data_IF_016608820031
#
_entry.id   IF_016608820031
#
_cell.length_a   1.000
_cell.length_b   1.000
_cell.length_c   1.000
_cell.angle_alpha   90.00
_cell.angle_beta   90.00
_cell.angle_gamma   90.00
#
_symmetry.space_group_name_H-M   'P 1'
#
loop_
_entity.id
_entity.type
_entity.pdbx_description
1 polymer ?
#
# COMPACT_ATOMS: atom_id res chain seq x y z
N UNK A 1 10.98 -70.39 1.82
CA UNK A 1 10.00 -69.93 2.77
C UNK A 1 9.61 -68.20 1.43
N UNK A 2 8.11 -68.37 1.39
CA UNK A 2 7.32 -67.78 0.71
C UNK A 2 7.26 -66.28 1.04
N UNK A 3 7.48 -65.40 -0.48
CA UNK A 3 6.12 -64.90 -1.26
C UNK A 3 5.53 -63.76 -0.40
N UNK A 4 6.69 -62.40 -1.39
CA UNK A 4 5.40 -61.53 -2.15
C UNK A 4 5.05 -60.36 -1.51
N UNK A 5 5.05 -58.86 -1.51
CA UNK A 5 4.78 -58.13 -2.39
C UNK A 5 6.08 -56.98 -2.48
N UNK A 6 6.44 -56.29 -3.68
CA UNK A 6 5.96 -56.51 -4.75
C UNK A 6 4.95 -55.00 -5.81
N UNK A 7 5.62 -53.62 -5.29
CA UNK A 7 5.28 -52.73 -5.90
C UNK A 7 6.24 -51.73 -5.74
N UNK A 8 6.84 -51.33 -7.24
CA UNK A 8 7.52 -50.46 -8.44
C UNK A 8 7.17 -49.36 -7.85
N UNK A 9 7.83 -48.18 -7.55
CA UNK A 9 7.91 -46.63 -7.85
C UNK A 9 8.44 -46.15 -9.63
N UNK A 10 7.46 -46.12 -10.29
CA UNK A 10 7.48 -45.28 -11.40
C UNK A 10 7.50 -44.11 -11.34
N UNK A 11 8.49 -43.44 -11.86
CA UNK A 11 8.04 -41.51 -11.87
C UNK A 11 7.35 -41.67 -12.94
N UNK A 12 6.17 -41.09 -12.17
CA UNK A 12 5.23 -40.74 -13.42
C UNK A 12 4.98 -39.01 -12.97
N UNK A 13 5.58 -38.36 -14.45
CA UNK A 13 5.86 -36.79 -14.60
C UNK A 13 3.80 -37.13 -14.78
N UNK A 14 3.96 -35.48 -13.14
CA UNK A 14 1.97 -35.32 -13.55
C UNK A 14 2.21 -34.04 -13.22
N UNK A 15 2.37 -33.74 -14.69
CA UNK A 15 1.77 -31.55 -14.38
C UNK A 15 0.47 -31.71 -13.50
N UNK A 16 0.24 -30.78 -12.58
CA UNK A 16 -0.69 -30.74 -11.97
C UNK A 16 -1.36 -29.00 -12.50
N UNK A 17 -2.12 -29.43 -13.20
CA UNK A 17 -2.80 -28.28 -13.41
C UNK A 17 -4.13 -28.05 -11.81
N UNK A 18 -4.06 -26.49 -11.96
CA UNK A 18 -5.05 -26.57 -10.64
C UNK A 18 -6.89 -26.59 -11.07
N UNK A 19 -6.87 -27.90 -10.16
CA UNK A 19 -8.65 -27.98 -9.55
C UNK A 19 -8.61 -28.72 -8.84
N UNK A 20 -8.80 -28.02 -7.53
CA UNK A 20 -9.19 -28.55 -6.20
C UNK A 20 -10.51 -29.14 -6.11
N UNK A 21 -10.67 -30.20 -6.44
CA UNK A 21 -12.06 -30.95 -5.75
C UNK A 21 -11.55 -32.16 -5.38
N UNK A 22 -11.24 -31.73 -3.73
CA UNK A 22 -11.49 -32.53 -2.98
C UNK A 22 -12.12 -32.42 -1.60
N UNK A 23 -12.95 -32.65 -1.32
CA UNK A 23 -14.08 -32.67 0.28
C UNK A 23 -15.38 -33.35 -0.03
N UNK A 24 -15.18 -34.57 0.70
CA UNK A 24 -16.11 -34.95 1.53
C UNK A 24 -16.14 -36.31 2.18
N UNK A 25 -15.78 -36.32 3.44
CA UNK A 25 -15.94 -37.14 4.23
C UNK A 25 -15.76 -37.06 5.72
N UNK A 26 -16.65 -35.89 6.49
CA UNK A 26 -16.89 -36.26 7.46
C UNK A 26 -17.94 -35.34 8.36
N UNK A 27 -18.90 -36.59 8.64
CA UNK A 27 -19.86 -36.27 9.23
C UNK A 27 -19.97 -36.01 10.46
N UNK A 28 -19.65 -34.74 11.31
CA UNK A 28 -19.76 -34.68 12.70
C UNK A 28 -20.23 -33.48 12.61
N UNK A 29 -21.40 -32.25 13.19
CA UNK A 29 -21.85 -31.17 12.86
C UNK A 29 -20.94 -30.42 14.70
N UNK A 30 -19.76 -30.48 14.17
CA UNK A 30 -19.44 -28.85 15.01
C UNK A 30 -19.02 -28.21 13.95
N UNK A 31 -19.32 -27.11 13.79
CA UNK A 31 -18.75 -26.39 12.63
C UNK A 31 -17.57 -25.60 13.52
N UNK A 32 -16.35 -26.59 13.35
CA UNK A 32 -15.02 -25.86 13.71
C UNK A 32 -14.48 -24.74 12.74
N UNK A 33 -13.70 -23.45 13.36
CA UNK A 33 -13.33 -22.95 12.03
C UNK A 33 -12.08 -23.35 11.08
N UNK A 34 -12.41 -24.30 10.94
CA UNK A 34 -11.13 -24.67 9.88
C UNK A 34 -11.19 -25.02 8.61
N UNK A 35 -12.54 -24.39 7.92
CA UNK A 35 -12.89 -24.88 6.54
C UNK A 35 -13.66 -23.88 6.12
N UNK A 36 -12.96 -21.97 6.46
CA UNK A 36 -12.88 -20.92 5.76
C UNK A 36 -12.19 -20.91 4.31
N UNK A 37 -12.36 -21.25 3.41
CA UNK A 37 -11.67 -21.25 2.39
C UNK A 37 -10.13 -19.75 2.33
N UNK A 38 -9.25 -20.12 2.09
CA UNK A 38 -8.45 -18.87 2.41
C UNK A 38 -8.62 -17.73 2.02
N UNK A 39 -9.29 -17.33 0.71
CA UNK A 39 -10.59 -16.40 -0.06
C UNK A 39 -11.02 -15.84 0.64
N UNK A 40 -11.83 -16.22 1.85
CA UNK A 40 -12.49 -15.70 2.67
C UNK A 40 -11.78 -14.84 3.92
N UNK A 41 -12.62 -13.70 4.93
CA UNK A 41 -12.23 -13.83 6.02
C UNK A 41 -13.06 -13.88 7.37
N UNK A 42 -12.78 -14.15 8.46
CA UNK A 42 -13.90 -14.34 9.28
C UNK A 42 -14.22 -12.75 10.09
N UNK A 43 -15.73 -13.46 10.11
CA UNK A 43 -16.70 -12.05 10.74
C UNK A 43 -15.60 -11.03 11.76
N UNK A 44 -14.79 -12.16 12.73
CA UNK A 44 -14.72 -11.24 14.04
C UNK A 44 -13.01 -12.23 13.93
N UNK A 45 -12.17 -11.28 14.79
CA UNK A 45 -10.58 -12.27 15.65
C UNK A 45 -11.12 -13.26 15.90
N UNK A 46 -10.43 -14.18 16.10
CA UNK A 46 -10.41 -15.38 17.40
C UNK A 46 -9.89 -14.53 18.57
N UNK A 47 -10.06 -15.39 19.52
CA UNK A 47 -9.66 -14.76 21.01
C UNK A 47 -7.83 -15.31 20.72
N UNK A 48 -7.28 -16.37 20.23
CA UNK A 48 -5.95 -16.31 20.16
C UNK A 48 -5.18 -15.40 18.99
N UNK A 49 -6.11 -15.09 18.14
CA UNK A 49 -5.83 -13.91 17.39
C UNK A 49 -5.48 -12.58 18.30
N UNK A 50 -6.21 -12.77 18.94
CA UNK A 50 -6.36 -10.77 19.71
C UNK A 50 -5.39 -11.24 20.87
N UNK A 51 -4.66 -12.31 21.61
CA UNK A 51 -4.19 -12.30 22.68
C UNK A 51 -2.76 -12.32 21.74
N UNK A 52 -2.75 -12.63 20.60
CA UNK A 52 -1.28 -13.23 19.65
C UNK A 52 -0.45 -11.95 19.52
N UNK A 53 -1.51 -10.94 18.82
CA UNK A 53 -1.13 -9.42 18.33
C UNK A 53 -0.67 -9.09 19.23
N UNK A 54 0.89 -8.54 18.55
CA UNK A 54 2.37 -7.89 18.88
C UNK A 54 1.59 -6.24 19.05
N UNK A 55 1.63 -5.49 19.98
CA UNK A 55 1.65 -4.29 19.63
C UNK A 55 2.74 -3.24 19.34
N UNK A 56 4.09 -3.26 18.87
CA UNK A 56 4.61 -1.86 18.92
C UNK A 56 4.66 -0.87 19.44
N UNK A 57 4.97 -0.45 20.79
CA UNK A 57 5.20 0.75 21.11
C UNK A 57 6.09 2.16 20.45
N UNK A 58 7.17 1.27 20.06
CA UNK A 58 8.73 2.13 19.64
C UNK A 58 9.15 1.40 18.36
N UNK A 59 9.60 2.59 17.67
CA UNK A 59 10.16 2.02 16.28
C UNK A 59 11.31 0.80 16.82
N UNK A 60 12.08 1.40 17.83
CA UNK A 60 13.00 0.08 18.75
C UNK A 60 12.04 -1.73 18.00
N UNK A 61 10.93 -1.62 18.79
CA UNK A 61 10.23 -2.84 19.05
C UNK A 61 9.47 -3.15 17.65
N UNK A 62 8.98 -1.96 17.10
CA UNK A 62 8.70 -2.55 15.30
C UNK A 62 10.00 -2.98 15.14
N UNK A 63 11.18 -2.31 14.86
CA UNK A 63 12.34 -2.42 14.15
C UNK A 63 12.49 -4.29 14.65
N UNK A 64 12.50 -4.63 15.71
CA UNK A 64 12.36 -6.47 16.11
C UNK A 64 11.29 -7.20 15.59
N UNK A 65 10.45 -6.41 15.17
CA UNK A 65 9.21 -7.99 14.86
C UNK A 65 10.10 -8.56 13.09
N UNK A 66 11.13 -7.47 12.28
CA UNK A 66 12.04 -8.11 11.24
C UNK A 66 12.97 -8.95 11.56
N UNK A 67 13.48 -9.33 12.79
CA UNK A 67 14.92 -10.00 13.32
C UNK A 67 14.11 -11.63 12.54
N UNK A 68 12.73 -11.85 12.67
CA UNK A 68 12.10 -13.04 12.72
C UNK A 68 12.50 -13.81 11.61
N UNK A 69 12.55 -13.14 10.51
CA UNK A 69 13.14 -13.61 9.07
C UNK A 69 13.90 -14.27 9.10
N UNK A 70 13.36 -15.90 8.20
CA UNK A 70 13.67 -16.85 7.81
C UNK A 70 14.92 -16.49 6.82
N UNK A 71 16.60 -17.26 6.55
CA UNK A 71 17.41 -17.20 5.90
C UNK A 71 16.54 -18.39 4.47
N UNK A 72 16.19 -17.49 3.36
CA UNK A 72 15.71 -18.29 2.12
C UNK A 72 16.67 -18.85 1.43
N UNK A 73 18.16 -18.73 1.34
CA UNK A 73 19.50 -19.50 1.30
C UNK A 73 19.35 -20.92 1.70
N UNK A 74 18.67 -21.11 3.17
CA UNK A 74 19.00 -22.14 3.84
C UNK A 74 18.00 -23.12 4.10
N UNK A 75 17.87 -24.24 4.25
CA UNK A 75 17.27 -25.33 4.78
C UNK A 75 15.75 -24.58 6.22
N UNK A 76 15.06 -25.53 6.04
CA UNK A 76 14.01 -25.19 7.63
C UNK A 76 14.99 -25.49 8.84
N UNK A 77 15.50 -26.66 8.64
CA UNK A 77 16.50 -27.98 9.37
C UNK A 77 17.23 -26.92 10.05
N UNK A 78 18.32 -26.33 9.09
CA UNK A 78 19.48 -25.46 9.19
C UNK A 78 19.24 -24.67 10.06
N UNK A 79 17.93 -24.23 10.28
CA UNK A 79 17.80 -22.75 11.08
C UNK A 79 16.74 -23.07 12.32
N UNK A 80 17.49 -24.02 12.51
CA UNK A 80 16.88 -25.00 14.14
C UNK A 80 15.06 -25.15 14.08
N UNK A 81 14.29 -25.31 13.37
CA UNK A 81 13.28 -25.53 13.50
C UNK A 81 12.68 -27.35 13.43
N UNK A 82 12.15 -27.73 13.97
CA UNK A 82 11.46 -29.12 14.24
C UNK A 82 10.27 -29.15 13.59
N UNK A 83 9.98 -30.46 14.16
CA UNK A 83 8.86 -30.91 13.83
C UNK A 83 7.72 -30.10 14.29
N UNK A 84 6.17 -29.77 14.09
CA UNK A 84 5.41 -29.19 15.03
C UNK A 84 5.71 -27.66 15.53
N UNK A 85 6.94 -27.47 14.92
CA UNK A 85 6.81 -25.62 15.09
C UNK A 85 6.13 -24.70 14.37
N UNK A 86 5.87 -24.19 14.81
CA UNK A 86 4.46 -23.20 14.64
C UNK A 86 5.46 -21.75 13.56
N UNK A 87 5.56 -21.51 11.78
CA UNK A 87 6.01 -20.55 11.60
C UNK A 87 4.71 -19.56 10.87
N UNK A 88 5.25 -18.43 11.10
CA UNK A 88 3.97 -17.66 10.67
C UNK A 88 4.84 -17.41 9.13
N UNK A 89 3.55 -17.28 7.92
CA UNK A 89 3.46 -16.82 6.13
C UNK A 89 3.09 -15.46 6.38
N UNK A 90 3.72 -14.72 5.85
CA UNK A 90 3.82 -13.69 5.56
C UNK A 90 4.31 -12.68 4.08
N UNK A 91 3.88 -11.83 3.89
CA UNK A 91 4.43 -11.06 2.48
C UNK A 91 5.67 -10.01 2.88
N UNK A 92 6.85 -10.98 3.10
CA UNK A 92 7.83 -10.37 3.47
C UNK A 92 8.37 -9.07 2.49
N UNK A 93 8.31 -8.93 0.93
CA UNK A 93 8.54 -8.17 -0.03
C UNK A 93 7.20 -6.89 -0.03
N UNK A 94 6.86 -5.48 0.07
CA UNK A 94 5.73 -5.22 -0.51
C UNK A 94 5.94 -4.11 -1.73
N UNK A 95 6.45 -5.01 -2.71
CA UNK A 95 6.19 -5.02 -4.38
C UNK A 95 5.41 -6.44 -4.65
N UNK A 96 3.91 -6.02 -4.68
CA UNK A 96 2.96 -6.76 -5.20
C UNK A 96 2.52 -7.05 -6.72
N UNK A 97 3.10 -7.53 -7.28
CA UNK A 97 3.45 -7.48 -8.71
C UNK A 97 1.99 -8.16 -9.00
N UNK A 98 1.72 -7.45 -10.47
CA UNK A 98 0.01 -8.60 -11.26
C UNK A 98 -0.95 -9.16 -10.03
N UNK A 99 -1.69 -8.06 -9.24
CA UNK A 99 -2.64 -8.53 -7.74
C UNK A 99 -3.86 -8.97 -9.07
N UNK A 100 -4.21 -10.07 -9.48
CA UNK A 100 -5.89 -9.92 -10.45
C UNK A 100 -6.71 -10.28 -10.05
N UNK A 101 -7.32 -9.72 -9.48
CA UNK A 101 -9.03 -9.82 -9.13
C UNK A 101 -9.72 -11.44 -9.31
N UNK A 102 -9.20 -11.54 -10.84
CA UNK A 102 -9.64 -12.76 -11.42
C UNK A 102 -9.20 -13.92 -10.54
N UNK A 103 -8.10 -14.46 -10.43
CA UNK A 103 -7.18 -15.57 -10.59
C UNK A 103 -6.65 -15.26 -9.05
N UNK A 104 -6.46 -14.39 -7.90
CA UNK A 104 -5.52 -13.80 -7.00
C UNK A 104 -6.69 -13.76 -5.72
N UNK A 105 -7.95 -14.65 -5.65
CA UNK A 105 -9.10 -14.48 -4.67
C UNK A 105 -8.10 -14.60 -3.22
N UNK A 106 -7.45 -15.80 -3.17
CA UNK A 106 -6.89 -16.06 -1.96
C UNK A 106 -5.86 -14.96 -1.64
N UNK A 107 -4.84 -14.61 -2.88
CA UNK A 107 -3.13 -14.02 -2.27
C UNK A 107 -4.00 -12.30 -2.16
N UNK A 108 -4.90 -12.09 -2.46
CA UNK A 108 -5.67 -10.58 -2.32
C UNK A 108 -6.00 -10.78 -1.02
N UNK A 109 -6.87 -11.83 -0.51
CA UNK A 109 -7.51 -11.77 0.61
C UNK A 109 -6.43 -11.88 1.57
N UNK A 110 -5.25 -12.58 1.64
CA UNK A 110 -4.29 -12.73 2.60
C UNK A 110 -3.13 -11.37 2.63
N UNK A 111 -3.02 -10.84 1.79
CA UNK A 111 -2.62 -9.28 1.82
C UNK A 111 -3.79 -8.85 2.75
N UNK A 112 -4.96 -8.21 2.34
CA UNK A 112 -5.95 -7.84 2.96
C UNK A 112 -6.00 -8.49 4.31
N UNK A 113 -5.83 -9.30 4.55
CA UNK A 113 -5.07 -9.80 6.28
C UNK A 113 -4.71 -9.46 6.97
N UNK A 114 -3.17 -9.52 6.49
CA UNK A 114 -1.80 -8.37 6.48
C UNK A 114 -1.85 -7.13 6.75
N UNK A 115 -2.65 -6.52 5.87
CA UNK A 115 -3.45 -4.98 5.82
C UNK A 115 -3.74 -5.17 7.32
N UNK A 116 -4.92 -5.30 7.24
CA UNK A 116 -5.59 -4.93 8.05
C UNK A 116 -5.21 -5.14 9.43
N UNK A 117 -4.77 -6.60 9.85
CA UNK A 117 -4.02 -7.00 11.51
C UNK A 117 -2.28 -5.67 11.13
N UNK A 118 -1.88 -5.26 10.83
CA UNK A 118 -0.84 -4.19 10.63
C UNK A 118 -1.45 -3.09 11.21
N UNK A 119 -2.84 -2.49 10.80
CA UNK A 119 -3.57 -1.43 11.20
C UNK A 119 -4.12 -1.45 12.52
N UNK A 120 -4.23 -2.58 12.90
CA UNK A 120 -5.03 -2.64 14.55
C UNK A 120 -3.75 -2.61 15.07
N UNK A 121 -3.26 -3.44 14.57
CA UNK A 121 -1.63 -3.59 15.61
C UNK A 121 -0.79 -2.38 15.80
N UNK A 122 -1.18 -1.29 15.29
CA UNK A 122 -0.51 -0.06 15.47
C UNK A 122 0.94 -0.27 14.79
N UNK A 123 1.26 -1.07 13.77
CA UNK A 123 2.29 -1.12 12.94
C UNK A 123 2.37 -0.23 12.35
N UNK A 124 1.44 0.35 11.03
CA UNK A 124 1.30 1.46 10.52
C UNK A 124 0.41 2.55 10.86
N UNK A 125 0.88 3.21 11.05
CA UNK A 125 -0.32 4.39 12.12
C UNK A 125 -0.71 5.39 10.63
N UNK A 126 -1.79 5.60 10.62
CA UNK A 126 -2.99 6.35 9.82
C UNK A 126 -3.87 7.40 10.75
N UNK A 127 -4.00 8.60 9.94
CA UNK A 127 -5.52 9.32 10.35
C UNK A 127 -6.42 9.08 11.08
N UNK A 128 -6.95 9.85 11.72
CA UNK A 128 -8.39 8.89 11.96
C UNK A 128 -9.40 9.02 10.92
N UNK A 129 -9.36 10.00 9.56
CA UNK A 129 -9.86 9.27 8.35
C UNK A 129 -9.79 8.67 7.70
N UNK A 130 -8.94 8.32 7.64
CA UNK A 130 -8.38 7.08 6.97
C UNK A 130 -8.95 5.87 8.01
N UNK A 131 -8.40 5.42 9.16
CA UNK A 131 -9.18 4.54 10.06
C UNK A 131 -10.76 4.40 9.82
N UNK A 132 -11.39 5.17 9.79
CA UNK A 132 -12.69 5.50 9.48
C UNK A 132 -13.05 4.68 8.17
N UNK A 133 -12.40 5.40 7.42
CA UNK A 133 -12.48 4.54 6.34
C UNK A 133 -12.09 2.79 6.06
N UNK A 134 -10.72 2.39 6.65
CA UNK A 134 -10.46 1.14 6.90
C UNK A 134 -11.53 0.05 7.70
N UNK A 135 -12.25 1.04 8.51
CA UNK A 135 -13.47 0.03 9.44
C UNK A 135 -14.53 -0.12 8.20
N UNK A 136 -14.94 1.14 7.61
CA UNK A 136 -15.66 0.95 7.08
C UNK A 136 -15.53 0.08 5.78
N UNK A 137 -14.54 0.00 4.77
CA UNK A 137 -14.46 -1.17 4.17
C UNK A 137 -14.29 -2.83 4.88
N UNK A 138 -13.72 -2.63 6.14
CA UNK A 138 -13.88 -4.06 6.98
C UNK A 138 -15.61 -4.42 6.73
N UNK A 139 -16.45 -3.37 7.19
CA UNK A 139 -17.70 -3.60 7.70
C UNK A 139 -18.36 -4.31 5.52
N UNK A 140 -17.99 -3.27 4.70
CA UNK A 140 -18.48 -4.11 3.21
C UNK A 140 -17.87 -5.13 3.25
N UNK A 141 -16.53 -6.11 3.50
CA UNK A 141 -16.04 -7.18 3.38
C UNK A 141 -16.78 -8.04 4.00
N UNK A 142 -17.47 -7.74 5.13
CA UNK A 142 -18.59 -8.86 6.13
C UNK A 142 -19.64 -8.86 5.83
N UNK A 143 -20.19 -7.73 5.13
CA UNK A 143 -21.24 -7.57 4.30
C UNK A 143 -21.34 -8.78 2.97
N UNK A 144 -20.19 -8.20 2.22
CA UNK A 144 -20.32 -9.11 1.01
C UNK A 144 -19.55 -10.76 1.00
N UNK A 145 -19.15 -11.07 2.57
CA UNK A 145 -18.20 -11.76 2.67
C UNK A 145 -19.77 -13.52 2.40
N UNK A 146 -20.81 -13.02 2.54
CA UNK A 146 -21.81 -14.60 1.96
C UNK A 146 -22.61 -14.11 0.75
N UNK A 147 -22.11 -13.06 0.22
CA UNK A 147 -22.80 -13.12 -1.69
C UNK A 147 -22.62 -13.61 -2.34
N UNK A 148 -23.07 -14.16 -3.44
CA UNK A 148 -22.14 -14.68 -4.55
C UNK A 148 -21.64 -13.75 -5.30
N UNK A 149 -20.17 -13.74 -5.54
CA UNK A 149 -19.50 -12.99 -6.31
C UNK A 149 -19.83 -12.97 -8.15
N UNK A 150 -19.79 -11.46 -8.46
CA UNK A 150 -20.22 -11.87 -10.24
C UNK A 150 -19.29 -12.87 -10.77
N UNK A 151 -19.67 -13.84 -11.36
CA UNK A 151 -19.15 -14.04 -12.67
C UNK A 151 -17.83 -13.76 -13.38
N UNK A 152 -16.67 -13.41 -12.83
CA UNK A 152 -15.66 -12.96 -13.78
C UNK A 152 -15.50 -13.51 -15.08
N UNK A 153 -16.13 -14.84 -15.73
CA UNK A 153 -16.19 -16.01 -16.53
C UNK A 153 -16.52 -15.90 -17.95
N UNK A 154 -16.73 -14.21 -18.55
CA UNK A 154 -17.80 -14.25 -19.37
C UNK A 154 -16.07 -13.98 -20.51
N UNK A 155 -16.63 -15.27 -21.67
CA UNK A 155 -15.25 -15.29 -22.33
C UNK A 155 -15.30 -14.10 -23.66
N UNK A 156 -16.71 -13.52 -23.91
CA UNK A 156 -16.21 -12.60 -24.78
C UNK A 156 -15.98 -11.34 -24.11
N UNK A 157 -15.90 -10.64 -23.04
CA UNK A 157 -14.98 -9.42 -22.48
C UNK A 157 -13.63 -9.91 -22.13
N UNK A 158 -12.99 -11.08 -22.61
CA UNK A 158 -11.70 -11.29 -21.75
C UNK A 158 -11.09 -11.18 -23.17
N UNK A 159 -11.24 -10.89 -24.20
CA UNK A 159 -10.34 -11.14 -25.27
C UNK A 159 -10.10 -9.16 -25.46
N UNK A 160 -11.20 -8.36 -25.37
CA UNK A 160 -10.43 -6.83 -25.09
C UNK A 160 -10.14 -6.45 -23.94
N UNK A 161 -10.51 -7.03 -22.78
CA UNK A 161 -9.75 -7.21 -21.13
C UNK A 161 -8.16 -7.42 -21.56
N UNK A 162 -8.36 -8.89 -21.69
CA UNK A 162 -6.93 -9.29 -21.99
C UNK A 162 -5.90 -8.03 -23.19
N UNK A 163 -6.66 -7.97 -24.06
CA UNK A 163 -5.46 -7.03 -24.67
C UNK A 163 -5.92 -5.68 -24.15
N UNK A 164 -6.67 -5.12 -23.42
CA UNK A 164 -5.94 -3.89 -22.78
C UNK A 164 -5.17 -4.44 -21.73
N UNK A 165 -5.35 -5.18 -20.97
CA UNK A 165 -4.44 -5.61 -20.09
C UNK A 165 -2.63 -5.97 -20.58
N UNK A 166 -3.19 -6.81 -21.71
CA UNK A 166 -1.72 -6.86 -22.09
C UNK A 166 -1.03 -5.65 -22.79
N UNK A 167 -1.93 -4.66 -23.08
CA UNK A 167 -1.47 -3.43 -23.75
C UNK A 167 -1.12 -2.46 -22.59
N UNK A 168 -1.20 -2.63 -21.17
CA UNK A 168 -1.05 -2.13 -20.25
C UNK A 168 0.18 -2.26 -19.58
N UNK A 169 0.55 -3.76 -20.20
CA UNK A 169 1.79 -4.82 -18.89
C UNK A 169 2.39 -4.49 -20.38
N UNK A 170 2.47 -4.90 -21.62
CA UNK A 170 3.29 -4.32 -23.05
C UNK A 170 4.11 -3.13 -23.07
N UNK A 171 3.26 -1.90 -22.89
CA UNK A 171 3.64 -0.85 -23.27
C UNK A 171 4.49 -0.06 -21.70
N UNK A 172 4.47 -0.56 -21.28
CA UNK A 172 5.36 -0.81 -19.69
C UNK A 172 6.97 -0.83 -21.11
N UNK A 173 7.02 -1.05 -22.30
CA UNK A 173 8.05 -1.79 -22.81
C UNK A 173 8.49 -0.85 -23.90
N UNK A 174 7.34 -0.45 -24.92
CA UNK A 174 7.02 -0.07 -25.96
C UNK A 174 6.51 1.20 -26.35
N UNK A 175 7.68 1.97 -26.62
CA UNK A 175 6.96 3.87 -27.01
C UNK A 175 5.75 3.96 -28.24
N UNK A 176 4.42 3.56 -27.75
CA UNK A 176 3.72 3.99 -28.63
C UNK A 176 3.69 4.43 -29.90
N UNK A 177 4.08 4.35 -30.90
CA UNK A 177 4.17 5.16 -32.22
C UNK A 177 2.43 5.30 -32.99
N UNK A 178 1.32 5.96 -31.67
CA UNK A 178 0.10 6.18 -32.09
C UNK A 178 0.34 7.57 -32.32
N UNK A 179 -0.29 8.45 -33.11
CA UNK A 179 -0.22 9.38 -34.26
C UNK A 179 -1.33 10.18 -33.15
N UNK A 180 -0.82 11.28 -31.92
CA UNK A 180 -1.16 12.60 -31.33
C UNK A 180 0.50 13.36 -32.19
N UNK A 181 -0.34 14.55 -32.58
CA UNK A 181 0.31 16.01 -32.85
C UNK A 181 1.76 16.11 -31.91
N UNK A 182 2.79 15.41 -32.48
CA UNK A 182 4.04 15.58 -31.78
C UNK A 182 4.67 17.17 -32.11
N UNK A 183 3.98 17.68 -31.36
CA UNK A 183 4.59 19.21 -31.69
C UNK A 183 4.41 20.15 -30.30
N UNK A 184 3.49 19.90 -29.31
CA UNK A 184 3.27 20.38 -28.24
C UNK A 184 3.14 19.09 -26.99
N UNK A 185 4.53 19.46 -26.04
CA UNK A 185 4.50 18.45 -25.06
C UNK A 185 3.67 18.87 -23.93
N UNK A 186 2.84 18.15 -23.42
CA UNK A 186 1.77 18.82 -22.33
C UNK A 186 2.93 19.26 -21.03
N UNK A 187 2.08 20.42 -20.96
CA UNK A 187 2.58 21.52 -19.80
C UNK A 187 1.78 21.54 -18.73
N UNK A 188 1.80 21.39 -17.58
CA UNK A 188 0.80 21.94 -16.49
C UNK A 188 1.61 22.50 -15.74
N UNK A 189 0.71 23.79 -15.77
CA UNK A 189 1.12 25.69 -15.11
C UNK A 189 -0.01 26.07 -14.38
N UNK A 190 0.26 25.76 -13.04
CA UNK A 190 -0.41 26.90 -12.09
C UNK A 190 -0.01 27.46 -10.76
N UNK A 191 -0.70 28.40 -9.90
CA UNK A 191 0.01 28.68 -8.88
C UNK A 191 -0.34 27.95 -7.82
N UNK A 192 0.73 27.54 -7.00
CA UNK A 192 0.76 26.77 -5.80
C UNK A 192 1.44 27.18 -4.86
N UNK A 193 1.21 26.68 -3.83
CA UNK A 193 1.92 27.25 -2.83
C UNK A 193 3.24 26.13 -2.41
N UNK A 194 4.48 26.58 -1.90
CA UNK A 194 5.96 26.04 -1.98
C UNK A 194 6.46 26.12 -0.84
N UNK A 195 7.39 25.08 -0.70
CA UNK A 195 7.87 25.11 0.97
C UNK A 195 9.36 24.48 0.35
N UNK A 196 10.61 24.60 0.97
CA UNK A 196 11.73 24.01 0.75
C UNK A 196 12.18 24.12 2.46
N UNK A 197 11.74 23.15 3.41
CA UNK A 197 11.77 22.84 4.52
C UNK A 197 13.95 23.27 4.91
N UNK A 198 14.14 23.72 5.86
CA UNK A 198 15.36 23.51 6.52
C UNK A 198 15.37 23.28 8.03
N UNK A 199 16.33 22.31 7.91
CA UNK A 199 16.31 22.29 9.78
C UNK A 199 16.20 23.34 10.67
N UNK A 200 16.94 24.40 10.45
CA UNK A 200 16.88 25.64 11.40
C UNK A 200 16.05 26.98 10.94
N UNK A 201 15.25 27.41 9.78
CA UNK A 201 14.77 28.80 9.10
C UNK A 201 13.00 28.27 9.23
N UNK A 202 12.63 28.95 10.01
CA UNK A 202 10.55 29.51 9.34
C UNK A 202 10.62 29.60 8.34
N UNK A 203 10.72 29.58 6.99
CA UNK A 203 10.47 29.82 5.89
C UNK A 203 9.30 29.12 5.77
N UNK A 204 7.67 29.58 6.13
CA UNK A 204 6.52 29.26 5.81
C UNK A 204 6.39 29.14 4.30
N UNK A 205 4.98 28.52 3.70
CA UNK A 205 4.94 28.28 2.49
C UNK A 205 4.77 29.39 1.76
N UNK A 206 5.16 29.80 0.39
CA UNK A 206 4.92 31.09 -0.32
C UNK A 206 4.12 30.49 -1.72
N UNK A 207 3.64 31.24 -2.18
CA UNK A 207 2.34 31.13 -3.60
C UNK A 207 3.85 31.19 -4.98
N UNK A 208 3.80 30.80 -5.76
CA UNK A 208 4.77 30.16 -6.56
C UNK A 208 4.04 30.13 -8.27
N UNK A 209 4.35 29.95 -8.90
CA UNK A 209 3.69 29.82 -10.49
C UNK A 209 5.02 28.63 -11.16
N UNK A 210 4.13 27.77 -10.67
CA UNK A 210 5.00 26.26 -10.89
C UNK A 210 3.99 25.69 -12.41
N UNK A 211 5.66 25.27 -12.92
CA UNK A 211 5.34 24.27 -14.17
C UNK A 211 5.70 23.37 -14.31
N UNK A 212 5.33 22.23 -14.58
CA UNK A 212 6.00 20.50 -14.77
C UNK A 212 5.82 20.37 -16.28
N UNK A 213 6.96 20.30 -16.50
CA UNK A 213 6.92 19.97 -18.48
C UNK A 213 8.09 18.67 -18.36
N UNK A 214 7.55 18.10 -18.91
CA UNK A 214 8.69 16.57 -19.20
C UNK A 214 8.71 15.85 -17.52
N UNK A 215 9.55 15.70 -17.08
CA UNK A 215 10.00 15.43 -15.57
C UNK A 215 10.54 16.50 -14.97
N UNK A 216 10.57 17.99 -15.55
CA UNK A 216 10.90 19.34 -14.61
C UNK A 216 9.90 20.12 -14.19
N UNK A 217 9.84 19.56 -12.59
CA UNK A 217 9.33 21.34 -12.11
C UNK A 217 9.97 22.53 -12.07
N UNK A 218 9.59 23.46 -12.54
CA UNK A 218 10.06 24.86 -12.19
C UNK A 218 8.99 25.84 -11.93
N UNK A 219 9.73 26.22 -11.03
CA UNK A 219 9.58 27.68 -9.78
C UNK A 219 9.47 28.90 -10.50
N UNK A 220 8.58 29.59 -11.11
CA UNK A 220 8.57 30.84 -11.43
C UNK A 220 8.08 32.05 -10.08
N UNK A 221 8.23 33.42 -10.05
CA UNK A 221 8.14 34.61 -8.86
C UNK A 221 6.65 34.63 -9.16
N UNK A 222 6.64 35.22 -10.67
CA UNK A 222 5.60 35.50 -11.78
C UNK A 222 5.05 34.65 -12.92
N UNK A 223 4.24 34.55 -14.07
CA UNK A 223 4.02 34.11 -15.02
C UNK A 223 5.03 34.35 -15.82
N UNK A 224 5.70 35.90 -16.22
CA UNK A 224 6.42 36.09 -17.50
C UNK A 224 7.67 35.69 -16.31
N UNK A 225 8.18 35.61 -15.11
CA UNK A 225 9.70 35.60 -14.84
C UNK A 225 10.55 34.23 -15.51
N UNK A 226 11.64 34.26 -15.47
CA UNK A 226 12.60 33.68 -15.62
C UNK A 226 12.43 32.47 -14.56
N UNK A 227 12.75 31.15 -15.02
CA UNK A 227 12.51 30.00 -13.37
C UNK A 227 13.68 30.33 -12.06
N UNK A 228 13.37 30.41 -11.52
CA UNK A 228 14.30 30.57 -9.98
C UNK A 228 14.23 29.30 -9.69
N UNK A 229 13.92 27.92 -9.69
CA UNK A 229 14.54 26.85 -9.67
C UNK A 229 13.70 26.09 -10.72
N UNK A 230 14.79 24.72 -11.00
CA UNK A 230 14.03 23.91 -12.05
C UNK A 230 14.82 22.75 -11.08
N UNK A 231 13.62 21.78 -11.20
CA UNK A 231 13.76 20.42 -10.12
C UNK A 231 13.54 18.86 -11.38
N UNK A 232 14.73 18.02 -11.40
CA UNK A 232 14.64 16.71 -12.06
C UNK A 232 13.79 16.06 -10.78
N UNK A 233 12.13 15.63 -11.45
CA UNK A 233 11.62 14.64 -10.23
C UNK A 233 11.98 13.20 -10.80
N UNK A 234 12.69 12.84 -11.63
CA UNK A 234 12.95 11.43 -11.99
C UNK A 234 13.72 10.77 -10.67
N UNK A 235 13.01 9.76 -10.23
CA UNK A 235 13.50 9.15 -9.11
C UNK A 235 13.32 9.78 -7.85
N UNK A 236 12.52 10.63 -7.97
CA UNK A 236 12.20 11.12 -6.54
C UNK A 236 10.93 10.30 -5.89
N UNK A 237 10.66 10.93 -4.51
CA UNK A 237 9.54 9.88 -3.94
C UNK A 237 8.57 11.12 -3.67
N UNK A 238 7.19 10.84 -4.07
CA UNK A 238 6.06 11.41 -3.55
C UNK A 238 5.03 11.36 -2.97
N UNK A 239 5.12 11.95 -1.93
CA UNK A 239 4.10 11.21 -0.71
C UNK A 239 2.78 11.97 -0.48
N UNK A 240 1.74 11.49 0.05
CA UNK A 240 0.62 12.75 -0.21
C UNK A 240 0.88 13.39 1.20
N UNK A 241 0.33 14.34 1.52
CA UNK A 241 -0.04 14.75 2.67
C UNK A 241 -1.16 15.79 2.51
N UNK A 242 -2.35 14.91 2.35
CA UNK A 242 -3.43 15.08 2.89
C UNK A 242 -4.30 15.05 3.67
N UNK A 243 -5.35 16.18 4.15
CA UNK A 243 -6.21 16.04 4.91
C UNK A 243 -7.27 16.76 4.46
N UNK A 244 -8.29 16.22 4.59
CA UNK A 244 -9.59 16.54 3.86
C UNK A 244 -10.56 17.16 4.68
N UNK A 245 -10.54 16.85 6.08
CA UNK A 245 -11.00 18.30 6.96
C UNK A 245 -11.11 18.86 6.61
N UNK A 246 -9.50 19.55 6.89
CA UNK A 246 -8.91 20.85 7.18
C UNK A 246 -8.38 21.25 5.33
N UNK A 247 -8.88 20.84 4.72
CA UNK A 247 -9.22 20.95 3.07
C UNK A 247 -7.37 21.34 3.13
N UNK A 248 -6.76 20.43 3.17
CA UNK A 248 -4.90 20.49 2.81
C UNK A 248 -4.72 19.38 2.13
N UNK A 249 -4.53 19.69 0.73
CA UNK A 249 -4.27 18.96 -0.40
C UNK A 249 -2.22 19.41 -0.61
N UNK A 250 -1.36 18.30 0.26
CA UNK A 250 0.03 18.51 0.09
C UNK A 250 0.56 17.25 -0.28
N UNK A 251 1.61 17.73 -1.39
CA UNK A 251 2.50 16.65 -2.25
C UNK A 251 4.06 16.93 -1.39
N UNK A 252 4.15 16.13 -0.95
CA UNK A 252 5.73 16.05 -0.39
C UNK A 252 7.00 14.89 -1.23
N UNK A 253 7.59 16.16 -2.26
CA UNK A 253 8.33 15.71 -2.74
C UNK A 253 10.07 15.14 -2.26
N UNK A 254 10.40 14.51 -2.30
CA UNK A 254 12.25 13.50 -2.13
C UNK A 254 12.74 13.34 -2.61
N UNK A 255 13.84 14.72 -3.43
CA UNK A 255 14.30 14.80 -4.74
C UNK A 255 15.95 14.40 -4.98
N UNK A 256 16.16 13.00 -5.03
CA UNK A 256 17.66 12.58 -5.04
C UNK A 256 18.98 13.84 -5.71
N UNK A 257 19.79 14.15 -4.93
CA UNK A 257 20.73 14.93 -5.18
C UNK A 257 22.19 14.54 -4.78
N UNK A 258 23.53 15.18 -5.14
CA UNK A 258 24.77 14.76 -5.10
C UNK A 258 25.08 14.58 -3.62
N UNK A 259 24.31 15.49 -2.44
CA UNK A 259 24.46 15.21 -1.17
C UNK A 259 23.98 14.70 -0.20
N UNK A 260 22.67 13.74 -1.27
CA UNK A 260 21.34 13.22 -0.49
C UNK A 260 20.20 13.68 -0.97
N UNK A 261 18.99 13.67 0.23
CA UNK A 261 17.49 13.86 -0.72
C UNK A 261 17.32 15.27 -0.21
N UNK A 262 16.89 15.95 -1.10
CA UNK A 262 16.69 17.56 -1.03
C UNK A 262 14.75 17.59 -0.85
N UNK A 263 14.37 17.87 0.29
CA UNK A 263 12.92 17.71 0.50
C UNK A 263 12.15 18.89 -0.22
N UNK A 264 11.23 19.03 -1.09
CA UNK A 264 10.24 20.11 -1.31
C UNK A 264 8.60 19.94 -0.97
N UNK A 265 8.14 20.63 -0.63
CA UNK A 265 6.71 20.60 -0.36
C UNK A 265 5.38 21.53 -1.27
N UNK A 266 4.61 21.20 -1.99
CA UNK A 266 3.86 21.44 -2.99
C UNK A 266 2.43 21.17 -2.43
N UNK A 267 1.92 22.55 -2.07
CA UNK A 267 0.73 22.30 -2.03
C UNK A 267 -0.82 23.18 -2.62
N UNK A 268 -1.63 22.18 -2.99
CA UNK A 268 -2.78 22.40 -3.77
C UNK A 268 -3.59 23.57 -3.39
N UNK A 269 -4.85 23.48 -4.07
CA UNK A 269 -5.72 24.92 -3.26
C UNK A 269 -7.11 23.75 -3.88
N UNK A 270 -7.35 23.28 -4.50
CA UNK A 270 -8.43 22.38 -4.45
C UNK A 270 -7.91 20.56 -4.98
N UNK A 271 -9.00 20.02 -4.66
CA UNK A 271 -8.69 18.50 -5.06
C UNK A 271 -8.45 18.14 -6.26
N UNK A 272 -9.39 18.99 -7.02
CA UNK A 272 -8.89 18.70 -8.84
C UNK A 272 -7.51 19.00 -9.22
N UNK A 273 -7.15 20.38 -8.68
CA UNK A 273 -5.69 20.80 -8.51
C UNK A 273 -4.67 19.55 -7.91
N UNK A 274 -5.09 18.97 -7.21
CA UNK A 274 -4.15 18.06 -6.36
C UNK A 274 -3.99 16.74 -6.97
N UNK A 275 -5.19 16.01 -7.49
CA UNK A 275 -4.69 15.26 -8.30
C UNK A 275 -4.05 14.97 -10.06
N UNK A 276 -4.40 16.37 -10.64
CA UNK A 276 -3.50 16.30 -11.57
C UNK A 276 -2.43 16.67 -11.17
N UNK A 277 -1.57 17.42 -10.06
CA UNK A 277 -0.12 17.37 -9.70
C UNK A 277 0.41 16.22 -9.33
N UNK A 278 -0.04 15.59 -8.48
CA UNK A 278 0.04 14.70 -7.91
C UNK A 278 0.08 13.37 -9.12
N UNK A 279 -0.66 13.36 -9.78
CA UNK A 279 -0.75 12.20 -10.66
C UNK A 279 0.84 12.21 -11.69
N UNK A 280 0.62 13.36 -12.22
CA UNK A 280 2.08 14.62 -12.78
C UNK A 280 3.40 13.88 -12.21
N UNK A 281 3.69 14.29 -10.60
CA UNK A 281 4.30 13.81 -9.92
C UNK A 281 5.20 12.56 -10.20
N UNK A 282 3.93 11.73 -9.95
CA UNK A 282 4.13 9.81 -9.76
C UNK A 282 4.56 9.36 -10.73
N UNK A 283 4.20 9.87 -12.12
CA UNK A 283 4.80 9.65 -13.42
C UNK A 283 6.10 10.55 -13.61
N UNK A 284 5.98 11.19 -13.37
CA UNK A 284 7.46 11.96 -13.90
C UNK A 284 8.87 11.67 -12.32
N UNK A 285 8.62 11.01 -11.13
CA UNK A 285 9.24 10.32 -10.66
C UNK A 285 9.87 8.85 -11.15
N UNK A 286 8.78 8.22 -11.99
CA UNK A 286 8.91 6.97 -13.00
C UNK A 286 9.51 7.38 -14.03
N UNK A 287 9.62 8.48 -14.43
CA UNK A 287 10.10 8.66 -15.68
C UNK A 287 9.71 9.30 -16.95
N UNK A 288 8.35 8.49 -16.66
CA UNK A 288 7.46 9.03 -17.79
C UNK A 288 6.81 10.50 -17.52
N UNK A 289 6.21 10.95 -18.72
CA UNK A 289 5.38 12.52 -19.26
C UNK A 289 4.34 12.47 -18.74
N UNK A 290 3.46 13.49 -18.96
CA UNK A 290 1.96 13.64 -18.54
C UNK A 290 1.16 13.33 -20.30
N UNK A 291 2.25 12.80 -21.33
CA UNK A 291 1.77 12.85 -22.48
C UNK A 291 1.33 11.07 -22.72
N UNK A 292 1.90 10.71 -21.37
CA UNK A 292 1.70 8.47 -21.30
C UNK A 292 0.47 8.71 -21.20
N UNK A 293 -0.35 7.51 -21.63
CA UNK A 293 -1.94 6.88 -21.74
C UNK A 293 -2.01 6.68 -20.23
N UNK A 294 -1.21 6.38 -19.56
CA UNK A 294 -2.01 6.55 -17.85
C UNK A 294 -2.04 7.59 -17.22
N UNK A 295 -2.27 8.85 -17.71
CA UNK A 295 -2.37 10.08 -16.67
C UNK A 295 -3.69 10.24 -16.62
N UNK A 296 -4.31 10.58 -17.34
CA UNK A 296 -5.80 10.45 -17.11
C UNK A 296 -6.78 9.78 -16.24
N UNK A 297 -6.01 8.34 -16.36
CA UNK A 297 -6.38 7.23 -15.12
C UNK A 297 -6.02 7.08 -14.00
N UNK A 298 -4.86 7.87 -13.31
CA UNK A 298 -3.86 8.14 -12.92
C UNK A 298 -4.56 9.15 -12.00
N UNK A 299 -4.77 10.50 -12.29
CA UNK A 299 -5.92 11.26 -12.03
C UNK A 299 -7.42 10.98 -11.38
N UNK A 300 -8.44 10.11 -12.38
CA UNK A 300 -9.36 9.61 -11.71
C UNK A 300 -9.31 8.64 -11.45
N UNK A 301 -8.23 7.74 -10.76
CA UNK A 301 -8.15 7.22 -9.77
C UNK A 301 -7.61 8.04 -8.47
N UNK A 302 -6.94 8.64 -8.20
CA UNK A 302 -6.75 9.60 -7.39
C UNK A 302 -8.03 10.51 -6.46
N UNK A 303 -9.01 10.66 -7.94
CA UNK A 303 -9.79 11.42 -7.37
C UNK A 303 -11.24 10.68 -6.79
N UNK A 304 -11.18 9.52 -7.81
CA UNK A 304 -11.83 8.02 -6.71
C UNK A 304 -11.60 7.92 -5.60
N UNK A 305 -10.20 7.94 -5.10
CA UNK A 305 -9.51 7.46 -4.00
C UNK A 305 -10.19 8.63 -2.57
N UNK A 306 -9.88 9.92 -3.11
CA UNK A 306 -10.18 11.11 -2.50
C UNK A 306 -11.94 11.27 -2.15
N UNK A 307 -12.73 10.89 -3.02
CA UNK A 307 -14.19 10.45 -2.92
C UNK A 307 -14.55 9.80 -2.20
N UNK A 308 -13.40 8.54 -1.70
CA UNK A 308 -13.71 7.23 -0.63
C UNK A 308 -13.59 8.16 0.46
N UNK A 309 -12.61 9.24 0.74
CA UNK A 309 -12.88 9.35 2.77
C UNK A 309 -13.60 10.74 2.77
N UNK A 310 -14.15 11.41 1.89
CA UNK A 310 -15.60 11.69 2.10
C UNK A 310 -16.02 11.63 3.38
N UNK A 311 -16.31 12.74 4.00
CA UNK A 311 -17.76 12.87 5.58
C UNK A 311 -18.95 12.19 4.23
N UNK A 312 -19.83 11.52 4.51
CA UNK A 312 -20.84 11.19 4.03
C UNK A 312 -21.80 11.68 5.07
N UNK A 313 -22.95 12.69 4.06
CA UNK A 313 -23.90 13.71 4.65
C UNK A 313 -24.50 12.78 5.77
N UNK A 314 -24.97 11.06 5.43
CA UNK A 314 -25.54 10.75 6.63
C UNK A 314 -25.26 9.35 6.20
N UNK A 315 -25.35 8.16 7.52
CA UNK A 315 -25.20 6.71 6.98
C UNK A 315 -26.38 6.05 6.16
N UNK A 316 -26.11 5.55 5.49
CA UNK A 316 -26.86 4.54 4.68
C UNK A 316 -27.46 3.32 5.47
N UNK A 317 -26.70 2.81 6.28
CA UNK A 317 -27.26 1.26 6.97
C UNK A 317 -27.68 1.98 8.58
N UNK A 318 -28.73 1.56 9.21
CA UNK A 318 -29.04 2.36 10.00
C UNK A 318 -28.10 1.26 11.59
N UNK A 319 -27.85 2.01 12.41
CA UNK A 319 -26.79 0.77 13.30
C UNK A 319 -27.81 -0.11 13.85
N UNK A 320 -28.73 -0.69 14.44
CA UNK A 320 -29.54 -1.82 14.52
C UNK A 320 -29.70 -2.99 13.62
N UNK A 321 -28.55 -2.64 12.23
CA UNK A 321 -28.89 -3.74 11.37
C UNK A 321 -27.53 -4.40 10.92
N UNK A 322 -26.30 -4.08 11.46
CA UNK A 322 -25.15 -4.58 11.65
C UNK A 322 -24.93 -4.71 12.99
N UNK A 323 -23.90 -5.79 13.47
CA UNK A 323 -23.89 -6.02 14.74
C UNK A 323 -21.94 -5.51 14.57
N UNK A 324 -21.94 -4.57 14.74
CA UNK A 324 -20.40 -3.71 14.43
C UNK A 324 -19.97 -3.61 16.11
N UNK A 325 -18.56 -4.38 15.81
CA UNK A 325 -17.70 -4.18 16.91
C UNK A 325 -16.73 -3.11 16.85
N UNK A 326 -16.25 -2.13 17.83
CA UNK A 326 -15.48 -1.38 17.17
C UNK A 326 -14.01 -1.78 17.73
N UNK A 327 -13.88 -2.82 18.77
CA UNK A 327 -12.68 -2.85 19.43
C UNK A 327 -12.16 -4.19 18.12
N UNK A 328 -13.19 -4.57 17.18
CA UNK A 328 -12.75 -5.40 16.67
C UNK A 328 -11.79 -4.44 15.23
N UNK A 329 -12.59 -3.26 14.99
CA UNK A 329 -12.43 -2.86 13.50
C UNK A 329 -11.30 -1.65 13.86
N UNK A 330 -10.90 -0.83 14.87
CA UNK A 330 -10.21 0.00 14.97
C UNK A 330 -9.30 0.00 15.61
N UNK A 331 -7.82 0.75 15.51
CA UNK A 331 -6.96 0.12 16.42
C UNK A 331 -7.01 1.03 18.05
N UNK A 332 -6.38 0.58 19.27
CA UNK A 332 -6.87 0.58 20.30
C UNK A 332 -6.26 2.53 20.53
N UNK A 333 -5.89 2.93 20.09
CA UNK A 333 -5.73 4.41 20.52
C UNK A 333 -6.33 5.10 19.93
N UNK A 334 -8.00 4.66 18.99
CA UNK A 334 -8.61 5.33 18.45
C UNK A 334 -10.22 5.65 19.88
N UNK A 335 -10.24 3.77 20.33
CA UNK A 335 -11.29 3.59 20.72
C UNK A 335 -11.10 4.58 22.34
N UNK A 336 -10.16 4.51 22.69
CA UNK A 336 -9.80 5.38 24.16
C UNK A 336 -9.61 7.17 23.80
N UNK A 337 -9.83 7.76 22.24
CA UNK A 337 -9.75 8.92 22.03
C UNK A 337 -11.30 9.63 21.57
N UNK A 338 -12.26 8.37 21.31
CA UNK A 338 -13.42 8.24 21.29
C UNK A 338 -14.58 7.19 21.44
N UNK A 339 -15.83 8.06 22.16
CA UNK A 339 -16.72 6.74 22.21
C UNK A 339 -16.90 6.09 21.44
N UNK A 340 -17.59 4.62 22.04
CA UNK A 340 -17.54 3.58 20.95
C UNK A 340 -19.05 3.88 20.20
N UNK A 341 -19.89 4.39 20.66
CA UNK A 341 -21.18 4.97 19.89
C UNK A 341 -20.72 5.74 18.49
N UNK A 342 -19.62 6.77 18.72
CA UNK A 342 -19.13 8.09 18.24
C UNK A 342 -18.60 7.00 17.11
N UNK A 343 -17.91 6.21 17.27
CA UNK A 343 -16.86 5.51 16.19
C UNK A 343 -17.76 4.79 15.18
N UNK A 344 -18.96 4.29 15.87
CA UNK A 344 -20.16 3.32 14.91
C UNK A 344 -20.78 3.98 13.76
N UNK A 345 -21.30 5.17 14.90
CA UNK A 345 -21.63 6.17 13.47
C UNK A 345 -20.67 6.66 12.43
N UNK A 346 -19.67 7.11 12.56
CA UNK A 346 -18.54 7.37 11.53
C UNK A 346 -18.22 6.31 10.42
N UNK A 347 -17.86 5.59 11.25
CA UNK A 347 -18.12 3.97 10.29
C UNK A 347 -18.81 3.83 9.29
N UNK A 348 -20.35 4.21 9.59
CA UNK A 348 -21.48 3.95 9.05
C UNK A 348 -21.32 5.25 8.01
N UNK A 349 -21.14 6.40 8.46
CA UNK A 349 -20.82 7.44 7.53
C UNK A 349 -20.28 7.87 6.31
N UNK A 350 -18.80 6.75 7.21
CA UNK A 350 -17.93 6.24 5.89
C UNK A 350 -18.21 4.86 4.76
N UNK A 351 -18.81 4.43 5.56
CA UNK A 351 -19.29 3.01 4.59
C UNK A 351 -20.51 3.72 3.43
N UNK A 352 -21.04 4.25 3.69
CA UNK A 352 -21.96 4.77 2.54
C UNK A 352 -21.04 5.53 1.21
N UNK A 353 -19.80 5.31 1.09
CA UNK A 353 -19.06 5.68 0.01
C UNK A 353 -18.23 4.31 -0.58
N UNK A 354 -18.41 3.62 0.43
CA UNK A 354 -17.82 1.75 0.04
C UNK A 354 -19.16 0.74 -0.44
N UNK A 355 -20.13 1.57 0.02
CA UNK A 355 -20.99 0.21 0.20
C UNK A 355 -21.52 -0.44 -1.34
N UNK A 356 -21.01 0.34 -2.38
CA UNK A 356 -21.50 -0.54 -3.60
C UNK A 356 -20.23 -1.35 -4.51
N UNK A 357 -19.74 -1.70 -3.27
CA UNK A 357 -17.95 -2.46 -3.82
C UNK A 357 -18.22 -3.69 -3.52
N UNK A 358 -18.01 -4.71 -5.08
CA UNK A 358 -18.03 -6.15 -4.46
C UNK A 358 -17.27 -6.72 -3.51
N UNK A 359 -16.98 -8.05 -2.77
CA UNK A 359 -16.13 -8.30 -2.21
C UNK A 359 -14.62 -8.32 -2.21
N UNK A 360 -14.18 -8.48 -3.39
CA UNK A 360 -13.10 -8.36 -4.49
C UNK A 360 -12.30 -6.73 -4.26
N UNK A 361 -13.55 -6.16 -4.73
CA UNK A 361 -13.25 -5.11 -4.40
C UNK A 361 -13.28 -3.92 -3.44
N UNK A 362 -14.03 -4.37 -2.10
CA UNK A 362 -13.57 -4.19 -0.85
C UNK A 362 -12.08 -3.92 -0.29
N UNK A 363 -11.80 -5.15 -0.51
CA UNK A 363 -10.38 -5.99 -0.07
C UNK A 363 -9.04 -4.90 -0.93
N UNK A 364 -9.34 -4.79 -2.32
CA UNK A 364 -8.15 -4.17 -3.19
C UNK A 364 -8.43 -2.63 -2.67
N UNK A 365 -9.80 -2.37 -2.37
CA UNK A 365 -9.57 -0.43 -1.65
C UNK A 365 -8.89 -0.85 -0.46
N UNK A 366 -9.03 -1.38 -0.02
CA UNK A 366 -8.47 -1.48 1.66
C UNK A 366 -6.80 -1.63 1.32
N UNK A 367 -6.01 -2.83 0.13
CA UNK A 367 -5.19 -2.70 0.22
C UNK A 367 -4.36 -1.09 -0.77
N UNK A 368 -4.89 -0.76 -1.27
CA UNK A 368 -4.77 0.21 -1.83
C UNK A 368 -4.99 1.65 -1.00
N UNK A 369 -5.86 1.92 -0.42
CA UNK A 369 -5.76 2.87 1.60
C UNK A 369 -4.82 2.42 1.79
N UNK A 370 -3.75 1.36 2.41
CA UNK A 370 -2.73 1.08 3.45
C UNK A 370 -1.94 0.96 2.42
N UNK A 371 -1.62 1.28 1.27
CA UNK A 371 -0.14 1.47 0.11
C UNK A 371 -0.08 2.70 -0.44
N UNK A 372 -1.48 3.67 0.35
CA UNK A 372 -1.35 5.13 0.27
C UNK A 372 -0.82 5.75 1.33
N UNK A 373 -0.46 5.10 2.51
CA UNK A 373 0.12 5.45 3.97
C UNK A 373 1.61 5.90 3.72
N UNK A 374 2.08 6.85 4.33
CA UNK A 374 3.33 7.53 4.53
C UNK A 374 4.46 6.42 4.56
N UNK A 375 4.05 5.35 5.51
CA UNK A 375 5.18 4.25 6.06
C UNK A 375 4.81 3.24 5.66
N UNK A 376 4.42 2.94 4.50
CA UNK A 376 3.98 1.60 4.04
C UNK A 376 5.02 1.06 2.89
N UNK A 377 5.41 -0.54 3.28
CA UNK A 377 6.30 -1.10 2.71
C UNK A 377 7.64 -0.52 3.21
N UNK A 378 8.34 -0.01 4.46
CA UNK A 378 8.86 0.27 4.85
C UNK A 378 9.78 -0.91 6.30
N UNK A 379 10.57 -1.82 6.42
CA UNK A 379 11.13 -2.72 6.50
C UNK A 379 11.97 -2.03 7.82
N UNK A 380 11.97 -1.99 9.46
CA UNK A 380 13.22 -1.93 10.02
C UNK A 380 13.78 -2.07 10.22
N UNK A 381 15.07 -1.80 10.89
CA UNK A 381 16.14 -2.54 11.46
C UNK A 381 16.93 -1.59 12.04
N UNK A 382 17.48 -2.20 13.39
CA UNK A 382 18.20 -1.27 14.63
C UNK A 382 19.70 -1.30 13.90
N UNK A 383 20.59 -0.44 13.65
CA UNK A 383 21.40 -0.72 13.46
C UNK A 383 22.71 0.89 13.79
N UNK A 384 23.80 0.50 13.74
CA UNK A 384 24.93 1.49 14.20
C UNK A 384 26.13 1.98 12.81
N UNK A 385 25.13 3.20 12.68
CA UNK A 385 26.36 4.16 11.36
C UNK A 385 28.02 3.82 11.66
N UNK A 386 28.51 4.01 11.01
CA UNK A 386 29.68 4.79 10.98
C UNK A 386 30.27 5.86 11.58
N UNK A 387 30.99 6.05 12.44
CA UNK A 387 31.07 7.74 13.14
C UNK A 387 29.74 7.82 13.90
N UNK A 388 28.99 7.17 14.06
CA UNK A 388 27.73 7.17 15.23
C UNK A 388 27.91 6.80 16.54
N UNK A 389 27.42 7.66 17.32
CA UNK A 389 27.69 6.91 18.74
C UNK A 389 26.58 6.30 19.42
N UNK A 390 25.76 6.26 18.83
CA UNK A 390 24.22 5.79 18.94
C UNK A 390 23.53 4.88 18.15
N UNK A 391 22.62 3.89 18.46
CA UNK A 391 21.86 3.38 17.58
C UNK A 391 21.03 3.95 16.61
N UNK A 392 20.49 3.73 15.42
CA UNK A 392 19.59 4.45 14.90
C UNK A 392 18.98 3.62 13.60
N UNK A 393 18.20 3.69 12.97
CA UNK A 393 17.09 2.57 12.08
C UNK A 393 17.61 2.54 10.59
N UNK A 394 17.89 1.19 9.94
CA UNK A 394 18.03 1.70 8.66
C UNK A 394 16.54 1.07 8.51
N UNK A 395 16.00 1.67 7.67
CA UNK A 395 14.69 1.58 6.95
C UNK A 395 14.97 0.90 5.30
N UNK A 396 14.31 -0.04 4.95
CA UNK A 396 14.83 -0.87 4.01
C UNK A 396 12.84 -0.78 3.18
N UNK A 397 13.05 -0.41 2.16
CA UNK A 397 11.78 -0.31 1.53
C UNK A 397 11.99 -0.38 -0.49
N UNK A 398 11.16 -0.99 -1.34
CA UNK A 398 11.20 -1.86 -2.24
C UNK A 398 11.97 -0.77 -3.11
N UNK A 399 12.47 0.07 -3.21
CA UNK A 399 13.04 1.33 -4.42
C UNK A 399 14.66 1.85 -3.05
N UNK A 400 14.56 2.22 -2.09
CA UNK A 400 15.48 2.73 -1.63
C UNK A 400 16.08 1.95 -0.07
N UNK A 401 16.74 2.33 0.72
CA UNK A 401 17.13 2.49 1.78
C UNK A 401 17.13 3.44 2.88
N UNK A 402 17.07 3.65 3.97
CA UNK A 402 16.68 4.96 4.80
C UNK A 402 17.49 5.06 6.16
N UNK A 403 18.17 6.00 6.49
CA UNK A 403 18.84 6.24 7.67
C UNK A 403 18.01 6.92 8.39
N UNK A 404 17.66 6.48 9.46
CA UNK A 404 16.50 7.27 10.30
C UNK A 404 17.31 7.16 11.95
N UNK A 405 16.31 8.54 12.75
CA UNK A 405 16.87 8.85 14.05
C UNK A 405 15.40 7.84 14.33
N UNK A 406 16.20 7.07 15.42
CA UNK A 406 15.79 5.34 16.50
C UNK A 406 14.28 6.23 17.21
N UNK A 407 14.44 7.55 17.76
CA UNK A 407 13.50 8.38 18.54
C UNK A 407 12.09 8.65 17.85
N UNK A 408 12.49 9.64 16.45
CA UNK A 408 11.58 10.51 15.95
C UNK A 408 10.98 9.88 15.05
N UNK A 409 12.10 9.23 14.42
CA UNK A 409 11.93 8.28 12.63
C UNK A 409 12.40 9.34 11.84
N UNK A 410 12.84 10.76 12.27
CA UNK A 410 13.10 11.38 11.09
C UNK A 410 14.06 10.69 10.04
N UNK A 411 13.88 11.69 8.87
CA UNK A 411 14.79 11.00 7.87
C UNK A 411 15.94 12.01 8.02
N UNK A 412 17.46 10.99 8.24
CA UNK A 412 18.66 11.62 8.00
C UNK A 412 19.33 11.76 6.87
N UNK A 413 19.12 10.25 5.96
CA UNK A 413 20.18 10.22 4.76
C UNK A 413 18.63 9.23 4.29
N UNK A 414 18.91 9.40 2.41
CA UNK A 414 18.25 7.81 1.47
C UNK A 414 19.33 7.70 0.66
N UNK A 415 18.93 6.44 0.44
CA UNK A 415 20.11 5.55 -0.84
C UNK A 415 19.06 5.43 -1.77
N UNK A 416 19.40 5.15 -3.11
CA UNK A 416 18.41 4.80 -4.32
C UNK A 416 18.84 3.09 -4.22
N UNK A 417 17.63 2.46 -4.66
CA UNK A 417 18.68 0.84 -5.38
C UNK A 417 19.43 1.43 -6.69
N UNK A 418 18.65 2.13 -7.70
CA UNK A 418 19.05 2.19 -8.87
C UNK A 418 20.61 2.92 -8.93
N UNK A 419 21.06 3.67 -7.90
CA UNK A 419 22.53 4.28 -7.77
C UNK A 419 23.22 3.08 -7.08
N UNK A 420 23.06 1.92 -6.71
CA UNK A 420 23.26 1.15 -5.74
C UNK A 420 24.33 -0.03 -6.92
N UNK A 421 25.65 -0.21 -6.71
CA UNK A 421 26.38 -0.89 -7.84
C UNK A 421 26.83 -2.09 -7.33
N UNK A 422 27.09 -2.43 -5.80
CA UNK A 422 26.94 -3.56 -5.27
C UNK A 422 26.87 -3.44 -3.90
N UNK A 423 26.62 -4.39 -2.85
CA UNK A 423 26.86 -4.29 -1.65
C UNK A 423 27.51 -5.98 -1.44
N UNK A 424 28.28 -5.53 0.06
CA UNK A 424 28.80 -6.80 1.06
C UNK A 424 28.83 -6.96 2.11
N UNK A 425 28.24 -7.96 2.66
CA UNK A 425 28.61 -8.25 4.18
C UNK A 425 30.15 -8.81 4.81
N UNK A 426 30.35 -8.13 5.45
CA UNK A 426 31.34 -8.44 6.10
C UNK A 426 30.69 -9.25 7.87
N UNK A 427 31.01 -10.34 7.46
CA UNK A 427 30.84 -11.73 9.15
C UNK A 427 31.70 -11.41 10.41
N UNK A 428 33.10 -10.78 9.87
CA UNK A 428 34.01 -10.56 10.87
C UNK A 428 33.92 -9.40 11.71
#
# INVERSE_FOLDING_TARGET
MSWTDGRSYSPATAMFNGSSSFLNYSADGSACSADLPLAHSPKSPSEEAKQGVLRPKSLAERARLNAGWLDSSLSIMEQDIREFDTLLLRFKFYSFYDLNPKYDAVRINQIYEQAKWSILAEEIDCTEEEMMLFAALQVQVNLQANHPQPDIYHEDEDVETALTDLQVTLEGTLISKGKANITNVPELADYLSFMKPKRFTLKGFRRYFITLRDTYLSLHKSKDDSPSLNICLKGCEVTPDVNLSHGKYGIRLEVPNHEGMTEYWIRCSSEEQYAKWMAACRLAAKGKTMADSSYDLEVKSIQDFLNMQKPAPAPVISPSQIDINPDDMVAPRFIKKLKSQKIIQRILEAHANVKDLNLIEAKLSYIKAWQALPEFGISLFVVRFDGSRKDELLGIAFNRLMRMDLAAGDHIKTWRYNTMKVWNVNWE
#
